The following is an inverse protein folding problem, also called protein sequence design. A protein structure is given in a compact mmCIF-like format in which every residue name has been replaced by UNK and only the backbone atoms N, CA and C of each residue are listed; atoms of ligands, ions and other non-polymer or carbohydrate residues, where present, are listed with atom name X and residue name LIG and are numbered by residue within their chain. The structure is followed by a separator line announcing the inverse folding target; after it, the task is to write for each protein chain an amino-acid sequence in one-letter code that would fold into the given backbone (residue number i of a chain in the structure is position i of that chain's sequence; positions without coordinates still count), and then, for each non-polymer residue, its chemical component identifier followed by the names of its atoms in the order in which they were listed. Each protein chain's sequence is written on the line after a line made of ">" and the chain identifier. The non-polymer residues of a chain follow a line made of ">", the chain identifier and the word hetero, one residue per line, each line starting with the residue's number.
data_IF_495964889053
#
_entry.id   IF_495964889053
#
_cell.length_a   1.000
_cell.length_b   1.000
_cell.length_c   1.000
_cell.angle_alpha   90.00
_cell.angle_beta   90.00
_cell.angle_gamma   90.00
#
_symmetry.space_group_name_H-M   'P 1'
#
loop_
_entity.id
_entity.type
_entity.pdbx_description
1 polymer ?
#
# COMPACT_ATOMS: atom_id res chain seq x y z
N UNK A 1 -11.31 -9.43 5.37
CA UNK A 1 -11.22 -7.98 5.08
C UNK A 1 -10.25 -8.27 3.59
N UNK A 2 -11.04 -7.18 2.85
CA UNK A 2 -9.85 -6.62 1.94
C UNK A 2 -8.24 -6.09 2.18
N UNK A 3 -7.43 -6.41 1.61
CA UNK A 3 -6.32 -5.62 2.05
C UNK A 3 -6.44 -4.19 1.90
N UNK A 4 -7.52 -3.29 1.60
CA UNK A 4 -7.99 -1.87 2.00
C UNK A 4 -8.87 -1.90 3.20
N UNK A 5 -8.89 -2.58 3.20
CA UNK A 5 -9.66 -2.40 4.99
C UNK A 5 -8.96 -3.02 5.85
N UNK A 6 -8.26 -3.57 5.45
CA UNK A 6 -6.87 -4.40 7.13
C UNK A 6 -6.06 -3.06 7.01
N UNK A 7 -5.43 -2.60 5.63
CA UNK A 7 -4.71 -1.11 5.72
C UNK A 7 -5.86 0.11 6.75
N UNK A 8 -6.77 0.30 6.24
CA UNK A 8 -7.73 1.39 6.61
C UNK A 8 -8.04 1.30 8.52
N UNK A 9 -8.09 -0.11 9.21
CA UNK A 9 -8.00 0.03 10.33
C UNK A 9 -7.25 0.01 11.24
N UNK A 10 -5.61 -0.59 10.45
CA UNK A 10 -4.64 -0.41 11.31
C UNK A 10 -3.65 0.85 11.01
N UNK A 11 -4.10 1.42 10.05
CA UNK A 11 -3.44 3.28 9.99
C UNK A 11 -4.35 3.92 10.93
N UNK A 12 -5.76 4.08 11.30
CA UNK A 12 -6.57 4.93 11.96
C UNK A 12 -6.17 4.68 13.44
N UNK A 13 -6.40 3.22 14.30
CA UNK A 13 -5.48 2.66 15.24
C UNK A 13 -4.18 3.21 15.56
N UNK A 14 -3.40 3.35 14.86
CA UNK A 14 -1.99 3.82 14.77
C UNK A 14 -1.40 5.24 15.14
N UNK A 15 -2.02 5.59 13.54
CA UNK A 15 -1.87 6.76 12.98
C UNK A 15 -2.68 7.63 13.81
N UNK A 16 -2.06 8.88 14.49
CA UNK A 16 -3.18 9.95 15.49
C UNK A 16 -2.53 11.06 15.34
N UNK A 17 -1.93 11.44 14.19
CA UNK A 17 -1.00 12.59 13.90
C UNK A 17 -2.13 13.54 13.53
N UNK A 18 -1.89 14.88 13.77
CA UNK A 18 -3.04 15.86 12.56
C UNK A 18 -2.67 15.66 11.38
N UNK A 19 -3.50 15.48 10.49
CA UNK A 19 -3.24 15.52 8.97
C UNK A 19 -3.71 13.78 8.91
N UNK A 20 -4.06 13.07 9.85
CA UNK A 20 -3.84 11.91 9.48
C UNK A 20 -4.90 11.14 8.67
N UNK A 21 -6.53 11.82 8.90
CA UNK A 21 -7.12 11.21 8.29
C UNK A 21 -7.51 12.54 6.67
N UNK A 22 -6.66 13.17 5.84
CA UNK A 22 -6.80 13.91 5.17
C UNK A 22 -6.15 12.83 4.48
N UNK A 23 -4.36 12.78 5.29
CA UNK A 23 -4.17 11.73 3.85
C UNK A 23 -4.49 10.98 3.65
N UNK A 24 -5.14 9.72 4.59
CA UNK A 24 -5.71 8.73 4.15
C UNK A 24 -6.64 8.98 3.14
N UNK A 25 -7.92 10.46 2.92
CA UNK A 25 -8.52 10.77 1.76
C UNK A 25 -7.96 10.68 0.79
N UNK A 26 -6.83 11.50 0.68
CA UNK A 26 -5.84 11.53 -0.22
C UNK A 26 -5.36 10.64 -1.04
N UNK A 27 -5.02 9.84 -0.36
CA UNK A 27 -4.75 8.15 -0.73
C UNK A 27 -5.47 7.62 -1.40
N UNK A 28 -6.76 7.53 -1.07
CA UNK A 28 -7.92 7.00 -1.75
C UNK A 28 -8.45 7.21 -2.93
N UNK A 29 -8.23 8.62 -2.99
CA UNK A 29 -9.11 9.83 -3.93
C UNK A 29 -7.91 10.13 -5.31
N UNK A 30 -7.04 10.67 -4.80
CA UNK A 30 -6.15 11.27 -5.78
C UNK A 30 -4.90 10.40 -6.13
N UNK A 31 -4.84 8.53 -5.64
CA UNK A 31 -3.77 7.71 -5.96
C UNK A 31 -4.25 6.42 -6.52
N UNK A 32 -3.48 5.52 -6.84
CA UNK A 32 -3.50 3.71 -6.94
C UNK A 32 -3.17 3.38 -5.85
N UNK A 33 -3.09 3.85 -4.66
CA UNK A 33 -2.67 2.90 -3.67
C UNK A 33 -2.97 1.75 -3.25
N UNK A 34 -4.34 1.83 -3.39
CA UNK A 34 -5.22 0.69 -2.70
C UNK A 34 -5.25 -0.43 -4.22
N UNK A 35 -5.37 0.01 -5.09
CA UNK A 35 -5.41 -0.87 -6.32
C UNK A 35 -4.05 -1.56 -6.90
N UNK A 36 -2.75 -0.33 -7.06
CA UNK A 36 -2.05 -0.62 -7.62
C UNK A 36 -0.46 -2.02 -7.31
N UNK A 37 -0.39 -2.58 -7.97
CA UNK A 37 0.93 -3.54 -7.47
C UNK A 37 1.98 -3.52 -7.01
N UNK A 38 2.98 -4.33 -5.97
CA UNK A 38 3.90 -3.98 -5.22
C UNK A 38 5.21 -3.73 -6.35
N UNK A 39 5.13 -4.82 -7.24
CA UNK A 39 6.03 -4.55 -8.12
C UNK A 39 5.51 -5.02 -9.33
N UNK A 40 6.52 -4.73 -10.91
CA UNK A 40 5.85 -5.24 -12.02
C UNK A 40 5.70 -7.11 -12.41
N UNK A 41 6.87 -7.60 -12.04
CA UNK A 41 6.86 -8.97 -11.86
C UNK A 41 7.68 -10.35 -11.33
N UNK A 42 7.37 -9.48 -9.72
CA UNK A 42 8.04 -9.90 -8.48
C UNK A 42 6.93 -10.32 -7.53
N UNK A 43 6.97 -10.38 -6.46
CA UNK A 43 6.20 -10.66 -5.32
C UNK A 43 5.03 -9.50 -5.79
N UNK A 44 3.80 -9.69 -5.29
CA UNK A 44 2.95 -9.37 -5.31
C UNK A 44 2.46 -7.91 -6.54
N UNK A 45 2.53 -8.95 -7.65
CA UNK A 45 2.82 -8.41 -8.89
C UNK A 45 0.95 -8.14 -9.46
N UNK A 46 -0.31 -7.99 -8.80
CA UNK A 46 -0.81 -8.02 -9.06
C UNK A 46 -2.17 -6.83 -8.43
N UNK A 47 -3.15 -6.27 -9.06
CA UNK A 47 -4.03 -5.89 -8.29
C UNK A 47 -4.11 -5.42 -6.75
N UNK A 48 -3.80 -4.65 -5.96
CA UNK A 48 -4.34 -4.62 -4.83
C UNK A 48 -2.88 -4.97 -3.90
N UNK A 49 -1.67 -5.69 -4.56
CA UNK A 49 -0.32 -6.12 -3.99
C UNK A 49 0.26 -4.96 -3.07
N UNK A 50 -0.10 -3.85 -3.84
CA UNK A 50 0.63 -2.80 -2.82
C UNK A 50 0.08 -2.74 -1.06
N UNK A 51 -1.29 -2.29 -1.44
CA UNK A 51 -1.70 -2.66 -0.04
C UNK A 51 -1.27 -3.66 0.69
N UNK A 52 -1.78 -4.84 0.16
CA UNK A 52 -0.99 -5.90 0.68
C UNK A 52 0.24 -6.05 1.28
N UNK A 53 1.29 -5.64 0.32
CA UNK A 53 2.76 -5.92 1.07
C UNK A 53 2.96 -4.63 2.52
N UNK A 54 2.33 -3.57 2.38
CA UNK A 54 2.19 -2.70 3.45
C UNK A 54 1.85 -3.27 4.63
N UNK A 55 0.70 -3.84 4.20
CA UNK A 55 -0.12 -4.42 5.67
C UNK A 55 0.76 -5.53 6.06
N UNK A 56 1.02 -6.42 5.20
CA UNK A 56 2.20 -7.34 5.32
C UNK A 56 3.50 -6.72 6.59
N UNK A 57 4.30 -5.59 6.02
CA UNK A 57 5.30 -5.68 6.62
C UNK A 57 5.11 -4.98 8.10
N UNK A 58 3.50 -4.13 8.12
CA UNK A 58 3.26 -4.28 9.63
C UNK A 58 2.97 -5.30 10.54
N UNK A 59 2.70 -5.98 9.60
CA UNK A 59 2.50 -7.21 10.81
C UNK A 59 4.24 -8.03 11.08
N UNK A 60 5.15 -8.19 10.07
CA UNK A 60 6.21 -8.50 10.52
C UNK A 60 7.07 -7.73 11.49
N UNK A 61 6.88 -6.44 11.27
CA UNK A 61 7.47 -5.31 11.79
C UNK A 61 6.91 -5.13 13.36
N UNK A 62 5.95 -5.37 14.12
CA UNK A 62 5.01 -5.44 15.28
C UNK A 62 5.35 -6.48 16.03
N UNK A 63 5.86 -7.80 15.51
CA UNK A 63 6.68 -8.92 16.42
C UNK A 63 7.71 -8.75 16.81
N UNK A 64 8.31 -7.72 16.17
CA UNK A 64 10.10 -7.80 16.58
C UNK A 64 10.02 -6.51 17.73
N UNK A 65 9.27 -5.50 17.65
CA UNK A 65 8.91 -4.47 18.41
C UNK A 65 8.44 -4.27 19.86
N UNK A 66 8.79 -3.38 20.86
CA UNK A 66 7.90 -3.43 22.39
C UNK A 66 6.96 -2.26 21.96
N UNK A 67 5.84 -3.15 22.32
CA UNK A 67 4.32 -3.10 22.61
C UNK A 67 4.24 -2.00 23.45
N UNK A 68 3.99 -0.30 22.71
CA UNK A 68 3.92 0.36 24.00
C UNK A 68 3.22 1.66 22.89
N UNK A 69 2.85 2.59 23.17
CA UNK A 69 2.04 3.58 22.34
C UNK A 69 2.95 3.62 21.42
N UNK A 70 4.19 4.49 21.93
CA UNK A 70 4.69 5.88 20.86
C UNK A 70 5.52 4.77 19.53
N UNK A 71 5.96 3.69 20.32
CA UNK A 71 6.64 2.92 19.27
C UNK A 71 5.43 2.31 18.11
N UNK A 72 4.52 1.70 19.03
CA UNK A 72 3.14 1.40 18.07
C UNK A 72 2.94 2.19 16.57
N UNK A 73 2.66 3.60 17.06
CA UNK A 73 2.29 5.10 16.02
C UNK A 73 3.61 4.78 15.43
N UNK A 74 5.01 4.66 15.81
CA UNK A 74 6.23 4.79 14.88
C UNK A 74 5.89 3.51 13.91
N UNK A 75 5.83 2.45 14.42
CA UNK A 75 5.29 1.14 13.44
C UNK A 75 4.36 1.30 12.43
N UNK A 76 3.36 1.77 12.48
CA UNK A 76 1.83 1.60 11.93
C UNK A 76 2.77 3.23 10.84
N UNK A 77 3.36 4.31 11.18
CA UNK A 77 3.45 4.91 10.21
C UNK A 77 4.74 4.88 9.36
N UNK A 78 5.60 4.31 10.01
CA UNK A 78 6.87 3.65 8.97
C UNK A 78 6.24 2.24 7.84
N UNK A 79 5.85 1.26 8.91
CA UNK A 79 5.02 0.15 7.96
C UNK A 79 4.01 0.47 6.81
N UNK A 80 3.07 1.05 6.92
CA UNK A 80 1.91 1.40 6.59
C UNK A 80 2.36 2.39 5.25
N UNK A 81 3.12 3.21 5.38
CA UNK A 81 3.43 4.30 4.47
C UNK A 81 4.73 4.37 3.91
N UNK A 82 5.76 3.02 4.03
CA UNK A 82 6.94 3.04 3.43
C UNK A 82 6.76 2.68 2.33
N UNK A 83 6.50 2.88 1.28
CA UNK A 83 6.29 2.16 0.06
C UNK A 83 4.64 2.71 -0.46
N UNK A 84 4.49 4.20 -0.06
CA UNK A 84 3.44 4.90 -0.50
C UNK A 84 3.74 6.10 -1.85
N UNK A 85 5.67 5.83 -1.96
CA UNK A 85 5.99 6.71 -3.11
C UNK A 85 6.05 5.59 -4.64
N UNK A 86 5.49 4.30 -4.12
CA UNK A 86 5.31 3.46 -5.36
C UNK A 86 3.61 3.75 -5.78
N UNK A 87 2.71 4.67 -5.24
CA UNK A 87 1.95 4.70 -5.77
C UNK A 87 1.92 5.75 -7.16
N UNK A 88 1.00 5.51 -7.87
CA UNK A 88 0.76 6.03 -9.11
C UNK A 88 2.17 5.91 -10.50
N UNK A 89 3.12 4.59 -9.86
CA UNK A 89 4.12 4.41 -10.58
C UNK A 89 3.88 3.62 -11.64
N UNK A 90 2.74 2.22 -11.53
CA UNK A 90 2.41 1.36 -12.60
C UNK A 90 1.68 1.67 -13.06
N UNK A 91 1.69 1.07 -14.51
CA UNK A 91 0.24 1.30 -15.45
C UNK A 91 -0.14 -0.68 -15.86
N UNK A 92 -1.34 -0.87 -16.05
CA UNK A 92 -1.56 -2.24 -16.13
C UNK A 92 -1.55 -1.82 -17.76
N UNK A 93 -1.24 -3.18 -18.23
CA UNK A 93 -1.28 -3.32 -19.90
C UNK A 93 -2.06 -4.81 -20.24
N UNK A 94 -3.07 -4.07 -20.58
CA UNK A 94 -3.91 -5.55 -21.28
C UNK A 94 -2.96 -6.22 -22.48
N UNK A 95 -2.64 -7.34 -23.01
CA UNK A 95 -1.97 -8.11 -23.86
C UNK A 95 -3.00 -9.27 -24.90
N UNK A 96 -2.91 -9.58 -25.86
CA UNK A 96 -4.18 -9.93 -26.92
C UNK A 96 -3.49 -11.76 -26.09
N UNK A 97 -4.91 -12.63 -26.08
CA UNK A 97 -4.72 -13.93 -25.94
C UNK A 97 -6.27 -14.50 -25.60
N UNK A 98 -6.49 -15.13 -25.07
CA UNK A 98 -7.48 -16.05 -24.51
C UNK A 98 -7.59 -15.91 -23.04
N UNK A 99 -8.96 -14.84 -22.54
CA UNK A 99 -8.84 -15.11 -21.38
C UNK A 99 -8.58 -13.17 -21.42
N UNK A 100 -8.56 -12.99 -20.12
CA UNK A 100 -8.06 -11.71 -19.49
C UNK A 100 -6.10 -11.54 -19.12
N UNK A 101 -5.38 -11.53 -19.76
CA UNK A 101 -4.16 -11.56 -20.17
C UNK A 101 -3.39 -9.77 -19.65
N UNK A 102 -2.87 -9.38 -18.78
CA UNK A 102 -2.04 -8.06 -18.57
C UNK A 102 -0.57 -8.72 -17.88
N UNK A 103 -0.25 -7.09 -17.51
CA UNK A 103 1.09 -6.92 -16.91
C UNK A 103 1.15 -5.86 -16.59
N UNK A 104 2.05 -5.21 -15.46
CA UNK A 104 2.66 -4.54 -14.81
C UNK A 104 3.46 -3.53 -15.81
N UNK A 105 3.62 -2.21 -15.97
CA UNK A 105 4.65 -1.42 -16.34
C UNK A 105 5.46 -0.52 -15.69
N UNK A 106 5.99 0.44 -15.88
CA UNK A 106 6.28 1.83 -14.91
C UNK A 106 5.93 2.56 -16.10
N UNK A 107 5.36 3.83 -15.55
CA UNK A 107 5.17 4.59 -16.24
C UNK A 107 6.64 5.49 -16.28
N UNK A 108 6.66 5.85 -17.48
CA UNK A 108 7.58 6.61 -18.12
C UNK A 108 7.80 8.08 -17.32
N UNK A 109 6.88 8.83 -16.20
CA UNK A 109 7.10 9.42 -15.99
C UNK A 109 6.57 9.68 -14.75
N UNK A 110 7.25 9.73 -13.19
CA UNK A 110 5.97 10.48 -12.24
C UNK A 110 6.09 11.46 -12.36
N UNK A 111 4.78 11.78 -11.30
CA UNK A 111 4.24 12.68 -10.77
C UNK A 111 4.90 13.37 -9.37
#
# INVERSE_FOLDING_TARGET
>A
MTGEEQFIVLYRRGDHREGAEELLEWMERETDFFTAPASTKHHLAYPGGLVEHSVNVFRELRKVVIDNEPTMEAVAICALLHDLCKANTYVREHHAGPGEVYSYVKKDRFL
#
